data_IF_856274434740
#
_entry.id   IF_856274434740
#
_cell.length_a   1.000
_cell.length_b   1.000
_cell.length_c   1.000
_cell.angle_alpha   90.00
_cell.angle_beta   90.00
_cell.angle_gamma   90.00
#
_symmetry.space_group_name_H-M   'P 1'
#
loop_
_entity.id
_entity.type
_entity.pdbx_description
1 polymer ?
#
# COMPACT_ATOMS: atom_id res chain seq x y z
N UNK A 1 -1.67 -18.99 17.55
CA UNK A 1 -2.12 -18.75 16.07
C UNK A 1 -0.88 -17.80 15.99
N UNK A 2 -0.42 -17.54 14.69
CA UNK A 2 0.92 -16.48 14.34
C UNK A 2 -0.55 -15.25 14.05
N UNK A 3 0.47 -14.15 14.57
CA UNK A 3 0.15 -12.98 14.12
C UNK A 3 1.10 -12.08 12.59
N UNK A 4 0.48 -11.47 12.51
CA UNK A 4 0.79 -10.85 11.04
C UNK A 4 0.72 -9.10 11.51
N UNK A 5 1.88 -8.72 11.36
CA UNK A 5 1.58 -6.81 10.65
C UNK A 5 1.44 -6.56 9.38
N UNK A 6 0.35 -6.01 8.76
CA UNK A 6 -0.33 -5.37 8.10
C UNK A 6 -0.20 -3.52 7.99
N UNK A 7 0.13 -3.73 6.42
CA UNK A 7 0.69 -1.75 6.37
C UNK A 7 -0.14 -2.05 4.72
N UNK A 8 -1.24 -0.69 5.22
CA UNK A 8 -2.54 -0.21 4.36
C UNK A 8 -1.23 0.66 2.88
N UNK A 9 -1.51 0.99 1.96
CA UNK A 9 -1.24 1.83 0.76
C UNK A 9 -1.59 3.13 0.90
N UNK A 10 -1.59 3.98 -0.01
CA UNK A 10 -1.80 5.41 -0.47
C UNK A 10 -3.31 5.61 -0.69
N UNK A 11 -4.32 6.43 0.10
CA UNK A 11 -5.42 6.65 0.62
C UNK A 11 -5.69 6.38 1.85
N UNK A 12 -4.72 5.93 2.57
CA UNK A 12 -4.58 6.22 4.11
C UNK A 12 -4.33 7.18 4.88
N UNK A 13 -3.65 8.12 3.98
CA UNK A 13 -3.17 9.47 4.85
C UNK A 13 -4.04 10.22 5.01
N UNK A 14 -4.60 11.07 5.93
CA UNK A 14 -5.11 12.47 6.74
C UNK A 14 -4.24 13.10 7.70
N UNK A 15 -5.05 14.68 7.74
CA UNK A 15 -4.39 15.66 8.31
C UNK A 15 -3.94 15.13 9.85
N UNK A 16 -2.41 15.98 10.19
CA UNK A 16 -2.23 15.68 11.38
C UNK A 16 -1.55 14.39 11.25
N UNK A 17 -1.46 13.32 10.69
CA UNK A 17 -0.46 11.91 10.86
C UNK A 17 0.20 12.40 11.27
N UNK A 18 0.88 11.06 12.77
CA UNK A 18 2.13 11.10 13.18
C UNK A 18 2.34 12.44 14.23
N UNK A 19 1.31 13.37 14.19
CA UNK A 19 1.51 14.31 15.11
C UNK A 19 1.66 13.44 16.73
N UNK A 20 0.78 12.82 16.97
CA UNK A 20 0.87 11.89 18.42
C UNK A 20 1.92 11.56 18.63
N UNK A 21 2.26 10.54 17.84
CA UNK A 21 3.61 9.65 17.79
C UNK A 21 4.52 10.63 17.97
N UNK A 22 4.68 11.53 17.26
CA UNK A 22 6.36 12.63 17.20
C UNK A 22 6.04 13.36 18.43
N UNK A 23 4.66 13.64 19.13
CA UNK A 23 5.09 14.02 20.45
C UNK A 23 5.31 13.35 21.57
N UNK A 24 5.04 12.07 21.37
CA UNK A 24 4.74 11.19 22.66
C UNK A 24 5.79 10.04 22.84
N UNK A 25 6.66 9.68 21.80
CA UNK A 25 7.82 9.08 21.51
C UNK A 25 8.68 9.52 20.89
N UNK A 26 10.03 9.75 21.61
CA UNK A 26 11.09 9.64 21.48
C UNK A 26 11.96 9.34 20.28
N UNK A 27 11.75 7.88 20.13
CA UNK A 27 12.04 7.10 19.14
C UNK A 27 11.08 7.35 17.31
N UNK A 28 10.29 7.51 17.85
CA UNK A 28 8.98 7.88 16.28
C UNK A 28 9.58 9.55 16.52
N UNK A 29 9.87 10.11 17.24
CA UNK A 29 10.49 11.41 16.49
C UNK A 29 11.84 11.28 15.97
N UNK A 30 12.25 10.50 16.39
CA UNK A 30 14.22 10.28 15.66
C UNK A 30 13.90 10.13 14.66
N UNK A 31 12.61 9.26 14.26
CA UNK A 31 12.34 8.79 13.03
C UNK A 31 11.89 9.73 11.84
N UNK A 32 11.06 10.70 12.38
CA UNK A 32 10.43 12.04 11.55
C UNK A 32 12.01 12.98 11.76
N UNK A 33 12.45 12.99 12.44
CA UNK A 33 13.30 14.27 12.43
C UNK A 33 14.84 13.58 11.28
N UNK A 34 14.94 12.38 11.00
CA UNK A 34 15.81 11.34 10.29
C UNK A 34 15.25 11.42 8.70
N UNK A 35 13.70 11.39 8.67
CA UNK A 35 13.18 11.90 7.20
C UNK A 35 13.11 13.45 7.12
N UNK A 36 13.39 14.58 7.90
CA UNK A 36 13.40 15.74 7.35
C UNK A 36 15.06 16.14 6.93
N UNK A 37 15.69 15.36 7.78
CA UNK A 37 17.17 15.57 7.65
C UNK A 37 17.19 14.79 5.94
N UNK A 38 16.82 13.98 5.81
CA UNK A 38 16.88 13.22 4.44
C UNK A 38 16.07 13.81 3.07
N UNK A 39 15.05 14.38 3.03
CA UNK A 39 14.21 15.51 2.41
C UNK A 39 15.35 16.94 2.44
N UNK A 40 16.02 17.57 3.24
CA UNK A 40 16.69 18.50 3.42
C UNK A 40 15.54 19.51 3.97
N UNK A 41 14.64 19.16 3.85
CA UNK A 41 12.49 19.90 4.54
C UNK A 41 12.06 19.36 5.19
N UNK A 42 11.24 20.03 6.38
CA UNK A 42 10.25 19.81 6.98
C UNK A 42 9.05 18.69 6.23
N UNK A 43 9.39 17.53 5.93
CA UNK A 43 8.30 16.40 5.85
C UNK A 43 7.08 16.19 6.77
N UNK A 44 7.77 16.65 7.74
CA UNK A 44 6.92 16.90 9.54
C UNK A 44 5.92 17.94 9.15
N UNK A 45 6.30 18.99 8.56
CA UNK A 45 5.13 20.30 8.32
C UNK A 45 4.03 19.63 7.79
N UNK A 46 4.24 18.82 6.13
CA UNK A 46 3.12 18.58 5.59
C UNK A 46 2.45 17.37 6.35
N UNK A 47 2.85 16.69 7.31
CA UNK A 47 1.90 15.83 7.70
C UNK A 47 1.53 16.62 9.07
N UNK A 48 2.08 17.36 9.35
CA UNK A 48 0.92 18.15 10.86
C UNK A 48 0.20 18.58 10.54
N UNK A 49 0.46 19.61 9.87
CA UNK A 49 -0.20 21.03 9.67
C UNK A 49 -0.42 21.22 8.04
N UNK A 50 -0.26 20.25 7.22
CA UNK A 50 -0.36 20.54 5.22
C UNK A 50 -1.96 20.08 5.02
N UNK A 51 -2.58 20.82 4.16
CA UNK A 51 -3.67 20.68 3.72
C UNK A 51 -4.15 19.17 3.23
N UNK A 52 -4.93 18.91 3.48
CA UNK A 52 -5.57 17.55 2.11
C UNK A 52 -5.06 17.66 1.10
N UNK A 53 -4.90 18.61 0.14
CA UNK A 53 -4.52 18.91 -0.72
C UNK A 53 -3.32 18.37 -0.98
N UNK A 54 -2.48 18.81 -0.24
CA UNK A 54 -0.88 18.88 -0.24
C UNK A 54 -0.29 17.56 0.35
N UNK A 55 -1.17 17.00 0.91
CA UNK A 55 -1.05 15.78 1.41
C UNK A 55 -1.59 14.68 0.36
N UNK A 56 -2.12 14.55 -0.31
CA UNK A 56 -2.36 14.03 -1.52
C UNK A 56 -1.87 14.19 -3.23
N UNK A 57 -0.99 15.26 -2.78
CA UNK A 57 0.07 14.74 -3.85
C UNK A 57 1.38 13.94 -4.09
N UNK A 58 1.43 12.76 -4.59
CA UNK A 58 2.36 11.53 -4.70
C UNK A 58 2.97 11.79 -3.92
N UNK A 59 4.25 12.77 -4.43
CA UNK A 59 4.90 13.21 -3.62
C UNK A 59 5.37 13.50 -2.40
N UNK A 60 4.38 13.72 -1.32
CA UNK A 60 3.84 13.98 -0.29
C UNK A 60 3.53 12.33 0.39
N UNK A 61 1.92 11.83 -0.05
CA UNK A 61 1.58 11.09 0.36
C UNK A 61 2.13 10.12 0.33
N UNK A 62 3.10 9.60 -0.48
CA UNK A 62 4.41 8.13 -0.37
C UNK A 62 5.01 8.28 0.91
N UNK A 63 5.72 9.41 0.92
CA UNK A 63 7.06 8.85 2.37
C UNK A 63 6.36 9.68 3.78
N UNK A 64 5.24 9.65 3.41
CA UNK A 64 3.90 10.53 4.61
C UNK A 64 3.61 9.21 5.48
N UNK A 65 3.19 8.35 4.27
CA UNK A 65 2.57 7.55 4.92
C UNK A 65 3.57 6.16 4.72
N UNK A 66 4.36 6.35 4.54
CA UNK A 66 5.50 5.35 4.70
C UNK A 66 6.43 5.29 6.22
N UNK A 67 6.99 6.55 6.51
CA UNK A 67 7.09 7.10 7.98
C UNK A 67 6.45 7.17 8.97
N UNK A 68 5.12 7.44 8.97
CA UNK A 68 3.90 7.26 9.64
C UNK A 68 3.83 5.82 10.26
N UNK A 69 4.05 5.01 9.17
CA UNK A 69 3.85 3.08 9.43
C UNK A 69 5.12 2.70 10.09
N UNK A 70 6.30 2.79 9.65
CA UNK A 70 7.64 2.60 10.09
C UNK A 70 7.38 3.34 11.24
N UNK A 71 7.12 4.47 12.09
CA UNK A 71 7.43 4.83 13.04
C UNK A 71 6.49 4.15 14.19
N UNK A 72 4.65 4.15 13.80
CA UNK A 72 3.80 3.26 14.49
C UNK A 72 4.35 2.02 14.27
N UNK A 73 5.05 1.16 13.74
CA UNK A 73 5.35 -0.38 14.01
C UNK A 73 6.70 -0.21 14.98
N UNK A 74 7.61 0.82 14.42
CA UNK A 74 8.78 0.22 15.59
C UNK A 74 8.61 0.74 16.92
N UNK A 75 7.82 1.63 17.08
CA UNK A 75 7.78 2.32 18.69
C UNK A 75 7.15 1.39 19.51
N UNK A 76 5.87 0.45 18.68
CA UNK A 76 5.30 -0.60 20.06
C UNK A 76 6.24 -1.65 20.30
N UNK A 77 6.30 -2.54 21.36
CA UNK A 77 6.93 -3.20 21.98
C UNK A 77 6.03 -4.50 22.19
N UNK A 78 5.12 -4.36 21.91
CA UNK A 78 3.91 -5.85 22.37
C UNK A 78 4.09 -6.47 21.59
N UNK A 79 4.00 -6.22 19.96
CA UNK A 79 3.49 -7.39 19.31
C UNK A 79 4.56 -7.48 18.40
N UNK A 80 4.98 -8.70 18.33
CA UNK A 80 6.15 -9.11 17.71
C UNK A 80 5.93 -10.19 16.60
N UNK A 81 5.92 -9.28 15.11
CA UNK A 81 5.08 -10.16 14.40
C UNK A 81 5.92 -11.75 14.17
N UNK A 82 4.73 -12.54 13.91
CA UNK A 82 5.63 -13.86 12.95
C UNK A 82 5.49 -13.94 11.33
N UNK A 83 4.77 -12.87 10.76
CA UNK A 83 5.43 -12.71 9.15
C UNK A 83 4.53 -10.85 9.66
N UNK A 84 5.11 -10.58 7.85
CA UNK A 84 4.82 -9.20 7.87
C UNK A 84 3.88 -9.21 6.24
N UNK A 85 3.16 -8.07 6.18
CA UNK A 85 2.45 -7.72 4.66
C UNK A 85 2.04 -6.29 4.40
N UNK A 86 2.59 -5.68 3.25
CA UNK A 86 1.77 -4.60 2.68
C UNK A 86 1.10 -4.42 1.29
N UNK A 87 0.24 -3.74 1.25
CA UNK A 87 -0.26 -3.27 0.75
C UNK A 87 0.08 -2.68 -0.43
N UNK A 88 0.48 -2.49 -1.45
CA UNK A 88 0.99 -1.45 -2.47
C UNK A 88 2.59 -1.22 -1.79
N UNK A 89 2.20 0.52 -1.51
CA UNK A 89 3.27 1.06 -0.62
C UNK A 89 3.45 1.07 0.58
N UNK A 90 3.05 -0.22 1.20
CA UNK A 90 2.80 -0.53 2.85
C UNK A 90 3.83 -1.95 2.89
N UNK A 91 4.44 -2.18 1.53
CA UNK A 91 5.26 -3.70 1.23
C UNK A 91 6.83 -2.71 1.68
N UNK A 92 6.87 -1.16 1.30
CA UNK A 92 8.33 -0.95 1.61
C UNK A 92 8.33 -1.00 3.31
N UNK A 93 7.15 -0.78 4.43
CA UNK A 93 6.96 -0.50 5.50
C UNK A 93 7.39 -1.92 6.35
N UNK A 94 6.86 -2.58 5.15
CA UNK A 94 6.95 -4.51 5.93
C UNK A 94 8.61 -4.60 5.29
N UNK A 95 9.07 -4.34 4.22
CA UNK A 95 10.37 -4.16 4.08
C UNK A 95 11.34 -4.37 5.45
N UNK A 96 11.15 -2.60 5.97
CA UNK A 96 11.64 -2.13 6.99
C UNK A 96 11.69 -2.69 8.44
N UNK A 97 10.24 -2.91 8.50
CA UNK A 97 10.12 -3.50 10.40
C UNK A 97 10.33 -4.93 9.88
N UNK A 98 10.69 -5.94 8.98
CA UNK A 98 11.23 -7.19 9.10
C UNK A 98 12.65 -7.00 9.20
N UNK A 99 13.47 -5.27 9.05
CA UNK A 99 14.79 -5.68 9.21
C UNK A 99 15.56 -6.19 7.99
N UNK A 100 14.77 -5.82 6.97
CA UNK A 100 14.72 -6.28 5.26
C UNK A 100 15.93 -4.94 5.01
N UNK A 101 15.13 -4.05 5.12
CA UNK A 101 15.71 -2.62 4.61
C UNK A 101 16.17 -2.08 5.70
N UNK A 102 17.45 -1.02 5.53
CA UNK A 102 17.26 0.18 6.26
C UNK A 102 16.14 1.15 6.19
N UNK A 103 15.56 1.89 7.04
CA UNK A 103 14.69 3.14 7.04
C UNK A 103 15.15 4.19 5.82
N UNK A 104 16.41 4.23 5.90
CA UNK A 104 17.18 5.39 5.07
C UNK A 104 16.69 4.73 3.52
N UNK A 105 17.16 3.55 3.64
CA UNK A 105 16.82 2.94 2.22
C UNK A 105 15.35 2.88 1.94
N UNK A 106 14.70 2.26 2.85
CA UNK A 106 13.17 2.35 2.47
C UNK A 106 12.51 4.15 1.85
N UNK A 107 13.07 4.43 2.64
CA UNK A 107 12.80 5.97 2.62
C UNK A 107 13.22 6.63 1.14
N UNK A 108 14.44 6.24 0.86
CA UNK A 108 14.69 6.64 -0.26
C UNK A 108 14.13 5.89 -1.86
N UNK A 109 14.28 4.38 -1.30
CA UNK A 109 12.94 4.27 -2.45
C UNK A 109 11.66 4.44 -2.54
N UNK A 110 10.94 4.62 -1.66
CA UNK A 110 9.25 5.32 -1.48
C UNK A 110 9.47 6.68 -2.03
N UNK A 111 10.39 7.71 -1.83
CA UNK A 111 10.68 8.79 -2.57
C UNK A 111 11.02 8.55 -4.14
N UNK A 112 11.57 7.60 -4.60
CA UNK A 112 12.11 7.64 -5.89
C UNK A 112 11.01 7.33 -6.74
N UNK A 113 10.24 5.96 -6.01
CA UNK A 113 9.03 5.73 -6.70
C UNK A 113 7.43 6.57 -6.73
N UNK A 114 7.62 7.49 -5.97
CA UNK A 114 6.68 8.84 -5.97
C UNK A 114 7.52 9.57 -7.20
N UNK A 115 8.27 9.89 -7.14
CA UNK A 115 9.12 10.66 -8.40
C UNK A 115 8.67 10.08 -10.03
N UNK A 116 8.94 8.67 -10.07
CA UNK A 116 8.62 8.46 -10.99
C UNK A 116 7.37 7.63 -11.60
N UNK A 117 6.82 7.35 -10.76
CA UNK A 117 5.04 7.41 -10.61
C UNK A 117 4.49 8.60 -10.72
N UNK A 118 5.25 9.30 -10.43
CA UNK A 118 4.10 10.63 -10.79
C UNK A 118 4.69 11.22 -12.27
N UNK A 119 5.88 11.21 -12.78
CA UNK A 119 6.24 11.75 -13.54
C UNK A 119 5.44 10.68 -14.87
N UNK A 120 5.65 9.61 -14.84
CA UNK A 120 4.51 8.52 -15.63
C UNK A 120 3.64 8.93 -15.76
N UNK A 121 3.00 9.21 -14.55
CA UNK A 121 1.32 9.56 -14.85
C UNK A 121 1.26 10.95 -15.83
N UNK A 122 2.24 11.72 -15.34
CA UNK A 122 2.18 12.93 -16.20
C UNK A 122 2.33 12.99 -18.16
N UNK A 123 3.03 11.89 -18.21
CA UNK A 123 3.30 11.50 -19.83
C UNK A 123 2.21 11.20 -20.23
N UNK A 124 1.63 9.99 -19.38
CA UNK A 124 0.02 9.25 -19.87
C UNK A 124 -0.60 9.65 -19.36
N UNK A 125 -2.29 9.94 -19.86
CA UNK A 125 -3.22 10.71 -19.27
C UNK A 125 -4.26 9.06 -18.80
N UNK A 126 -4.26 8.58 -17.69
CA UNK A 126 -5.01 7.43 -17.05
C UNK A 126 -5.47 8.01 -16.04
N UNK A 127 -6.00 6.45 -15.43
CA UNK A 127 -7.19 7.05 -14.38
C UNK A 127 -7.20 5.63 -13.97
N UNK A 128 -7.83 5.69 -12.42
CA UNK A 128 -7.90 4.77 -11.71
C UNK A 128 -9.42 4.05 -11.48
N UNK A 129 -10.43 2.87 -10.93
CA UNK A 129 -11.32 3.03 -10.52
C UNK A 129 -11.65 1.79 -9.48
N UNK A 130 -12.47 2.01 -9.04
CA UNK A 130 -12.58 0.54 -7.81
C UNK A 130 -14.25 0.18 -7.80
N UNK A 131 -14.09 -1.13 -8.03
CA UNK A 131 -15.26 -2.38 -8.40
C UNK A 131 -15.38 -3.03 -7.30
N UNK A 132 -16.95 -2.91 -6.96
CA UNK A 132 -17.39 -3.74 -5.78
C UNK A 132 -18.38 -4.77 -5.99
N UNK A 133 -18.79 -6.11 -5.98
CA UNK A 133 -19.75 -6.17 -5.92
C UNK A 133 -20.33 -7.40 -7.01
N UNK A 134 -19.19 -7.40 -7.78
CA UNK A 134 -18.94 -8.46 -9.14
C UNK A 134 -18.02 -9.72 -8.80
N UNK A 135 -18.18 -10.81 -9.46
CA UNK A 135 -16.75 -11.76 -9.49
C UNK A 135 -15.33 -11.39 -10.41
N UNK A 136 -14.57 -11.95 -9.77
CA UNK A 136 -13.56 -11.25 -10.20
C UNK A 136 -13.86 -11.53 -11.47
N UNK A 137 -13.82 -12.56 -12.00
CA UNK A 137 -13.69 -13.40 -13.42
C UNK A 137 -14.38 -12.85 -14.21
N UNK A 138 -16.09 -11.99 -13.83
CA UNK A 138 -17.28 -11.67 -14.39
C UNK A 138 -16.01 -10.13 -15.09
N UNK A 139 -15.70 -9.97 -14.11
CA UNK A 139 -15.03 -7.84 -13.85
C UNK A 139 -13.83 -8.69 -15.27
N UNK A 140 -12.83 -9.29 -15.45
CA UNK A 140 -12.20 -9.89 -15.89
C UNK A 140 -12.83 -9.82 -17.83
N UNK A 141 -13.21 -10.78 -17.72
CA UNK A 141 -14.11 -11.14 -18.89
C UNK A 141 -14.54 -9.68 -19.45
N UNK A 142 -15.45 -8.90 -19.08
CA UNK A 142 -15.84 -7.66 -19.35
C UNK A 142 -15.00 -6.58 -19.63
N UNK A 143 -13.61 -7.16 -18.95
CA UNK A 143 -12.69 -5.43 -19.31
C UNK A 143 -11.95 -6.17 -20.43
N UNK A 144 -11.71 -7.20 -20.64
CA UNK A 144 -11.31 -7.73 -22.29
C UNK A 144 -12.12 -7.33 -23.45
N UNK A 145 -13.39 -7.68 -22.87
CA UNK A 145 -14.35 -7.30 -24.17
C UNK A 145 -14.74 -5.78 -24.51
N UNK A 146 -14.87 -5.00 -23.44
CA UNK A 146 -14.66 -3.55 -23.79
C UNK A 146 -12.88 -3.10 -24.79
N UNK A 147 -12.05 -4.17 -23.92
CA UNK A 147 -10.63 -3.49 -24.54
C UNK A 147 -10.79 -4.22 -26.31
N UNK A 148 -11.24 -5.05 -26.62
CA UNK A 148 -11.21 -5.73 -27.64
C UNK A 148 -12.44 -5.03 -28.60
N UNK A 149 -13.12 -4.09 -28.03
CA UNK A 149 -14.34 -3.30 -28.57
C UNK A 149 -13.96 -1.93 -29.05
N UNK A 150 -12.93 -1.09 -28.09
CA UNK A 150 -13.18 -0.10 -27.91
C UNK A 150 -11.49 0.48 -27.99
N UNK A 151 -10.69 -0.59 -28.36
CA UNK A 151 -9.13 -0.30 -28.17
C UNK A 151 -8.26 0.17 -26.78
N UNK A 152 -9.25 0.09 -25.98
CA UNK A 152 -8.99 1.60 -24.95
C UNK A 152 -8.16 0.22 -23.81
N UNK A 153 -6.92 0.49 -23.16
CA UNK A 153 -6.29 -0.83 -22.60
C UNK A 153 -6.96 -0.28 -21.03
N UNK A 154 -7.57 -1.25 -20.45
CA UNK A 154 -7.48 -1.36 -18.98
C UNK A 154 -7.41 -2.63 -18.07
N UNK A 155 -6.69 -2.75 -17.43
CA UNK A 155 -5.85 -3.65 -16.37
C UNK A 155 -6.22 -3.91 -14.92
N UNK A 156 -6.08 -4.81 -14.20
CA UNK A 156 -6.10 -4.68 -13.11
C UNK A 156 -5.14 -4.35 -12.14
N UNK A 157 -5.25 -3.77 -11.18
CA UNK A 157 -4.05 -2.91 -10.70
C UNK A 157 -4.21 -3.95 -8.82
N UNK A 158 -5.61 -3.97 -8.27
CA UNK A 158 -5.53 -4.81 -7.52
C UNK A 158 -6.56 -5.96 -7.22
N UNK A 159 -6.38 -6.90 -6.61
CA UNK A 159 -7.31 -7.88 -6.00
C UNK A 159 -7.37 -7.69 -4.21
N UNK A 160 -8.14 -7.02 -4.12
CA UNK A 160 -8.36 -6.31 -2.69
C UNK A 160 -9.17 -7.63 -1.74
N UNK A 161 -9.96 -8.13 -2.34
CA UNK A 161 -10.66 -9.13 -1.87
C UNK A 161 -11.78 -9.58 -2.64
N UNK A 162 -12.15 -10.98 -2.38
CA UNK A 162 -13.88 -11.36 -3.43
C UNK A 162 -14.16 -10.61 -4.03
N UNK A 163 -14.78 -10.00 -5.24
CA UNK A 163 -15.76 -9.15 -5.80
C UNK A 163 -15.28 -7.82 -5.63
N UNK A 164 -13.74 -7.34 -4.97
CA UNK A 164 -13.32 -5.82 -4.46
C UNK A 164 -12.12 -6.10 -5.24
N UNK A 165 -11.92 -5.02 -6.82
CA UNK A 165 -10.93 -4.98 -7.21
C UNK A 165 -10.79 -3.37 -7.43
N UNK A 166 -9.63 -2.92 -8.15
CA UNK A 166 -9.22 -1.97 -8.57
C UNK A 166 -8.54 -2.07 -9.76
N UNK A 167 -9.34 -1.13 -11.16
CA UNK A 167 -8.74 -1.04 -12.22
C UNK A 167 -8.22 -0.04 -12.76
N UNK A 168 -7.17 -0.42 -13.60
CA UNK A 168 -6.21 0.89 -14.43
C UNK A 168 -6.33 0.89 -15.68
N UNK A 169 -5.81 2.26 -15.96
CA UNK A 169 -5.93 2.28 -17.68
C UNK A 169 -6.14 3.72 -17.97
N UNK A 170 -6.28 3.58 -19.35
CA UNK A 170 -6.66 4.60 -19.93
C UNK A 170 -7.99 5.08 -19.33
N UNK A 171 -8.17 6.82 -19.71
CA UNK A 171 -9.19 7.24 -18.82
C UNK A 171 -10.32 7.18 -20.12
N UNK A 172 -10.39 7.02 -20.88
CA UNK A 172 -11.74 6.43 -21.27
C UNK A 172 -12.14 5.02 -21.18
N UNK A 173 -11.16 3.97 -21.28
CA UNK A 173 -11.63 2.73 -20.86
C UNK A 173 -12.16 2.58 -19.48
N UNK A 174 -11.54 3.38 -18.30
CA UNK A 174 -12.09 3.28 -17.14
C UNK A 174 -13.28 3.72 -17.38
N UNK A 175 -13.73 4.53 -17.67
CA UNK A 175 -14.99 5.36 -17.57
C UNK A 175 -15.91 4.65 -18.03
N UNK A 176 -15.37 3.42 -19.20
CA UNK A 176 -15.92 2.98 -20.02
C UNK A 176 -16.42 1.64 -19.04
N UNK A 177 -15.66 1.26 -18.25
CA UNK A 177 -15.52 -0.08 -17.69
C UNK A 177 -17.00 0.06 -16.75
N UNK A 178 -16.14 1.44 -15.87
CA UNK A 178 -17.21 1.54 -14.90
C UNK A 178 -18.27 1.95 -14.94
N UNK A 179 -18.53 2.76 -16.24
CA UNK A 179 -20.26 2.54 -16.74
C UNK A 179 -21.07 1.12 -16.76
N UNK A 180 -20.27 0.67 -17.65
CA UNK A 180 -20.86 -0.89 -18.31
C UNK A 180 -20.82 -1.39 -17.05
N UNK A 181 -20.21 -1.53 -16.24
CA UNK A 181 -20.40 -3.23 -14.73
C UNK A 181 -21.42 -1.94 -13.96
N UNK A 182 -21.50 -0.61 -13.54
CA UNK A 182 -22.57 -0.77 -12.85
C UNK A 182 -24.03 -0.50 -13.26
N UNK A 183 -24.12 -0.43 -14.68
CA UNK A 183 -25.28 -0.60 -15.32
C UNK A 183 -25.68 -2.56 -15.34
N UNK A 184 -24.57 -2.92 -15.07
CA UNK A 184 -24.61 -4.79 -15.04
C UNK A 184 -24.60 -4.95 -13.57
N UNK A 185 -25.05 -4.19 -12.58
CA UNK A 185 -25.08 -4.99 -10.90
C UNK A 185 -24.10 -4.68 -10.42
N UNK A 186 -22.82 -4.10 -10.71
CA UNK A 186 -21.77 -3.19 -9.49
C UNK A 186 -22.32 -2.72 -8.58
N UNK A 187 -22.08 -3.02 -7.42
CA UNK A 187 -22.80 -2.08 -5.79
C UNK A 187 -22.13 -0.72 -6.34
N UNK A 188 -20.51 -0.68 -6.42
CA UNK A 188 -20.03 0.15 -6.71
C UNK A 188 -19.13 0.31 -7.68
N UNK A 189 -19.18 1.47 -8.53
CA UNK A 189 -18.33 1.09 -9.66
C UNK A 189 -17.96 2.40 -9.59
N UNK A 190 -16.90 3.17 -9.28
CA UNK A 190 -16.13 4.74 -9.13
C UNK A 190 -14.84 5.17 -9.09
N UNK A 191 -14.93 6.20 -10.17
CA UNK A 191 -13.63 6.86 -10.48
C UNK A 191 -12.88 7.31 -8.98
N UNK A 192 -11.39 6.70 -9.07
CA UNK A 192 -10.57 7.22 -7.50
C UNK A 192 -10.07 8.74 -7.74
N UNK A 193 -9.55 9.23 -7.20
CA UNK A 193 -9.03 10.76 -7.09
C UNK A 193 -7.50 10.35 -7.19
N UNK A 194 -6.89 9.03 -7.63
CA UNK A 194 -5.29 9.11 -7.58
C UNK A 194 -4.93 8.92 -8.89
N UNK A 195 -3.92 9.70 -8.71
CA UNK A 195 -3.36 10.46 -9.84
C UNK A 195 -2.40 9.26 -10.35
N UNK A 196 -2.88 8.10 -11.75
CA UNK A 196 -2.21 7.54 -12.04
C UNK A 196 -2.35 6.27 -12.42
N UNK A 197 -1.51 5.56 -13.17
CA UNK A 197 -1.79 3.70 -13.54
C UNK A 197 -0.70 3.05 -12.96
N UNK A 198 -0.81 3.29 -11.63
CA UNK A 198 0.13 2.39 -10.48
C UNK A 198 -0.41 0.93 -11.08
N UNK A 199 0.37 -0.17 -10.98
CA UNK A 199 0.52 -1.63 -11.30
C UNK A 199 -0.17 -2.00 -12.15
N UNK A 200 0.49 -1.13 -13.19
CA UNK A 200 0.10 -1.77 -14.67
C UNK A 200 1.33 -1.28 -15.75
N UNK A 201 1.15 -1.66 -16.83
CA UNK A 201 2.38 -1.61 -17.98
C UNK A 201 3.18 0.13 -18.21
N UNK A 202 1.74 0.92 -17.72
CA UNK A 202 1.93 2.03 -17.70
C UNK A 202 3.57 2.90 -16.81
N UNK A 203 3.60 1.76 -15.99
CA UNK A 203 4.70 1.86 -15.25
C UNK A 203 5.81 1.62 -15.76
N UNK A 204 6.35 1.25 -16.62
CA UNK A 204 7.61 0.18 -17.25
C UNK A 204 8.77 1.76 -17.02
N UNK A 205 8.88 2.46 -17.71
CA UNK A 205 9.47 3.69 -17.06
C UNK A 205 10.23 3.83 -16.01
N UNK A 206 9.15 3.87 -14.99
CA UNK A 206 9.47 3.92 -13.74
C UNK A 206 9.59 2.28 -12.98
N UNK A 207 9.59 1.67 -13.40
CA UNK A 207 9.75 0.33 -13.16
C UNK A 207 11.48 0.18 -13.43
N UNK A 208 11.70 0.78 -14.70
CA UNK A 208 12.81 0.36 -15.05
C UNK A 208 13.74 1.78 -13.89
N UNK A 209 13.99 2.69 -13.89
CA UNK A 209 14.48 3.72 -13.10
C UNK A 209 14.24 3.36 -11.89
N UNK A 210 13.54 3.09 -11.41
CA UNK A 210 13.44 2.61 -10.00
C UNK A 210 14.13 1.37 -9.48
N UNK A 211 14.16 -0.09 -10.31
CA UNK A 211 14.78 -1.00 -10.27
C UNK A 211 16.08 -1.02 -9.93
N UNK A 212 16.88 0.31 -11.18
CA UNK A 212 18.41 0.46 -11.08
C UNK A 212 18.54 1.05 -9.46
N UNK A 213 17.66 1.24 -8.53
CA UNK A 213 18.09 2.05 -7.60
C UNK A 213 17.88 0.70 -6.60
N UNK A 214 16.72 -0.30 -6.85
CA UNK A 214 16.26 -1.55 -6.07
C UNK A 214 18.18 -2.19 -5.74
N UNK A 215 18.14 -2.14 -7.19
CA UNK A 215 19.24 -3.32 -7.68
C UNK A 215 20.38 -2.84 -6.62
N UNK A 216 20.92 -1.47 -6.61
CA UNK A 216 22.13 -1.00 -5.50
C UNK A 216 21.93 -0.74 -4.21
N UNK A 217 20.32 -1.09 -3.99
CA UNK A 217 20.19 -0.90 -2.62
C UNK A 217 20.80 -2.71 -1.62
N UNK A 218 20.69 -2.41 -0.22
CA UNK A 218 21.36 -3.51 0.08
C UNK A 218 19.74 -4.16 0.95
N UNK A 219 20.09 -5.66 0.70
CA UNK A 219 18.59 -6.20 1.79
C UNK A 219 19.39 -7.24 2.45
N UNK A 220 18.89 -7.33 3.26
CA UNK A 220 19.11 -8.72 4.16
C UNK A 220 18.27 -9.62 4.37
N UNK A 221 18.45 -11.00 5.22
CA UNK A 221 17.52 -11.35 5.26
C UNK A 221 16.51 -10.86 6.60
N UNK A 222 14.99 -10.80 5.98
CA UNK A 222 14.40 -10.17 7.48
C UNK A 222 14.34 -11.54 8.51
N UNK A 223 13.47 -10.58 9.73
CA UNK A 223 13.39 -11.55 10.84
C UNK A 223 12.39 -12.36 10.97
N UNK A 224 11.35 -12.13 9.93
CA UNK A 224 10.29 -12.74 9.46
C UNK A 224 9.95 -13.09 8.41
N UNK A 225 8.96 -14.05 7.65
CA UNK A 225 8.84 -13.81 6.09
C UNK A 225 7.95 -12.54 5.64
N UNK A 226 8.23 -12.17 4.92
CA UNK A 226 7.42 -10.78 4.22
C UNK A 226 6.20 -11.60 3.08
N UNK A 227 4.85 -11.23 2.92
CA UNK A 227 4.28 -11.59 1.78
C UNK A 227 4.29 -10.64 1.12
N UNK A 228 4.90 -10.66 -0.74
CA UNK A 228 4.63 -9.96 -1.84
C UNK A 228 3.18 -9.77 -2.41
N UNK A 229 3.33 -8.10 -2.92
CA UNK A 229 2.10 -8.05 -3.56
C UNK A 229 2.15 -8.86 -5.06
N UNK A 230 3.53 -9.32 -5.67
CA UNK A 230 3.97 -9.73 -6.90
C UNK A 230 2.90 -11.14 -6.98
N UNK A 231 3.43 -12.09 -6.13
CA UNK A 231 3.19 -13.18 -6.34
C UNK A 231 1.93 -13.60 -4.86
N UNK A 232 1.48 -12.40 -3.89
CA UNK A 232 0.50 -12.96 -3.02
C UNK A 232 1.90 -14.37 -2.29
N UNK A 233 2.48 -14.36 -2.24
CA UNK A 233 3.86 -15.55 -1.15
C UNK A 233 4.82 -15.22 0.00
N UNK A 234 5.18 -15.63 0.80
CA UNK A 234 5.79 -15.39 1.69
C UNK A 234 7.30 -15.59 1.11
N UNK A 235 8.33 -14.25 1.30
CA UNK A 235 9.65 -14.79 1.22
C UNK A 235 10.37 -14.32 2.26
N UNK A 236 11.58 -14.89 2.36
CA UNK A 236 12.82 -14.61 2.96
C UNK A 236 14.38 -14.20 2.50
N UNK A 237 14.17 -14.60 1.73
CA UNK A 237 15.52 -14.36 0.73
C UNK A 237 15.73 -13.34 0.22
N UNK A 238 16.81 -12.54 0.56
CA UNK A 238 16.92 -11.14 -0.14
C UNK A 238 17.31 -10.38 -1.63
N UNK A 239 17.23 -11.82 -2.24
CA UNK A 239 17.52 -11.24 -3.58
C UNK A 239 16.07 -11.86 -4.20
N UNK A 240 15.24 -12.84 -4.00
CA UNK A 240 13.68 -12.64 -4.46
C UNK A 240 13.09 -11.60 -3.87
N UNK A 241 13.16 -11.02 -2.58
CA UNK A 241 12.55 -9.82 -1.99
C UNK A 241 12.90 -8.26 -2.97
N UNK A 242 14.14 -8.16 -3.62
CA UNK A 242 14.63 -7.37 -4.22
C UNK A 242 13.89 -7.59 -5.45
N UNK A 243 13.87 -9.09 -6.08
CA UNK A 243 13.46 -9.13 -7.54
C UNK A 243 11.82 -9.16 -7.55
N UNK A 244 10.84 -9.39 -6.95
CA UNK A 244 9.68 -8.89 -6.73
C UNK A 244 9.45 -7.51 -6.66
N UNK A 245 10.74 -7.02 -5.46
CA UNK A 245 10.52 -5.43 -5.35
C UNK A 245 10.12 -4.49 -6.69
N UNK A 246 11.42 -5.08 -7.81
CA UNK A 246 11.41 -4.40 -8.73
C UNK A 246 10.42 -4.56 -9.93
N UNK A 247 9.37 -6.15 -10.21
CA UNK A 247 8.28 -5.91 -10.66
C UNK A 247 6.96 -5.29 -9.94
N UNK A 248 7.37 -4.82 -8.85
CA UNK A 248 5.91 -4.38 -8.24
C UNK A 248 5.04 -3.48 -8.58
N UNK A 249 5.97 -2.38 -9.04
CA UNK A 249 5.06 -1.37 -9.67
C UNK A 249 4.22 -1.52 -11.06
N UNK A 250 4.61 -2.53 -11.43
CA UNK A 250 4.06 -3.14 -12.98
C UNK A 250 2.72 -3.88 -13.10
N UNK A 251 3.02 -4.54 -11.84
CA UNK A 251 2.11 -6.30 -11.32
C UNK A 251 1.13 -5.94 -10.44
N UNK A 252 -0.40 -6.43 -10.64
CA UNK A 252 -1.56 -6.24 -9.85
C UNK A 252 -1.09 -6.50 -8.07
N UNK A 253 -1.57 -5.81 -7.41
CA UNK A 253 -1.11 -5.86 -5.92
C UNK A 253 -2.15 -7.45 -5.32
N UNK A 254 -2.18 -8.11 -5.21
CA UNK A 254 -2.61 -9.75 -4.81
C UNK A 254 -2.96 -9.99 -3.74
N UNK A 255 -3.38 -8.99 -3.07
CA UNK A 255 -4.17 -8.60 -1.52
C UNK A 255 -4.95 -9.75 -1.23
N UNK A 256 -5.91 -10.49 -1.94
CA UNK A 256 -6.95 -11.67 -1.45
C UNK A 256 -6.09 -12.55 -1.81
N UNK A 257 -4.96 -12.90 -2.37
CA UNK A 257 -3.93 -14.07 -1.93
C UNK A 257 -2.92 -14.32 -1.27
N UNK A 258 -2.76 -13.09 -0.68
CA UNK A 258 -1.47 -12.74 0.38
C UNK A 258 -2.08 -12.82 1.62
N UNK A 259 -3.63 -12.79 1.74
CA UNK A 259 -4.31 -13.15 3.03
C UNK A 259 -4.78 -14.27 3.09
N UNK A 260 -5.20 -15.20 2.23
CA UNK A 260 -5.22 -16.37 1.91
C UNK A 260 -4.15 -17.44 2.21
N UNK A 261 -3.24 -16.98 1.44
CA UNK A 261 -1.93 -17.74 1.89
C UNK A 261 -1.58 -17.63 3.61
N UNK A 262 -1.67 -16.12 3.67
CA UNK A 262 -1.32 -15.81 5.71
C UNK A 262 -2.50 -17.10 6.50
N UNK A 263 -3.44 -17.43 6.20
CA UNK A 263 -4.37 -18.03 6.49
C UNK A 263 -4.13 -19.29 6.77
N UNK A 264 -3.77 -20.23 5.58
CA UNK A 264 -3.15 -21.11 5.11
C UNK A 264 -1.94 -21.73 5.94
N UNK A 265 -0.97 -20.55 6.29
CA UNK A 265 0.10 -20.90 7.13
C UNK A 265 -0.33 -20.06 8.46
N UNK A 266 -1.63 -20.46 9.05
CA UNK A 266 -1.92 -20.20 10.53
C UNK A 266 -1.48 -18.93 10.75
N UNK A 267 -1.89 -18.07 9.81
CA UNK A 267 -1.97 -16.32 10.91
C UNK A 267 -3.24 -16.24 10.96
N UNK A 268 -3.82 -16.02 12.36
CA UNK A 268 -4.95 -15.87 13.09
C UNK A 268 -5.05 -14.25 13.92
N UNK A 269 -4.21 -13.66 13.72
CA UNK A 269 -4.41 -12.34 14.43
C UNK A 269 -3.39 -11.39 13.67
N UNK A 270 -4.50 -10.16 13.22
CA UNK A 270 -3.93 -9.35 11.92
C UNK A 270 -3.65 -7.96 12.80
N UNK A 271 -3.00 -7.18 12.78
CA UNK A 271 -2.92 -5.54 13.27
C UNK A 271 -2.40 -4.77 12.45
N UNK A 272 -3.62 -3.99 11.71
CA UNK A 272 -3.21 -2.58 10.89
C UNK A 272 -2.49 -1.90 11.57
N UNK A 273 -1.40 -1.50 10.80
CA UNK A 273 -0.53 -0.04 11.07
C UNK A 273 -0.79 0.82 10.07
N UNK A 274 -1.73 1.69 10.47
CA UNK A 274 -2.32 2.41 8.92
C UNK A 274 -3.21 3.79 9.95
N UNK A 275 -3.58 4.51 9.61
CA UNK A 275 -4.31 5.70 10.33
C UNK A 275 -6.08 5.58 10.13
N UNK A 276 -6.58 4.71 9.29
CA UNK A 276 -7.68 3.76 9.04
C UNK A 276 -7.60 2.53 9.46
N UNK A 277 -8.80 1.80 8.90
CA UNK A 277 -9.20 0.57 9.36
C UNK A 277 -9.44 -0.39 7.94
N UNK A 278 -9.00 0.40 6.77
CA UNK A 278 -9.50 -0.43 4.94
C UNK A 278 -9.14 -1.99 5.13
N UNK A 279 -7.42 -2.25 5.80
CA UNK A 279 -7.44 -3.48 5.47
C UNK A 279 -7.60 -4.12 6.40
N UNK A 280 -8.58 -3.68 7.92
CA UNK A 280 -9.01 -4.63 8.59
C UNK A 280 -10.21 -5.32 8.19
N UNK A 281 -11.57 -4.00 7.62
CA UNK A 281 -12.47 -4.57 7.07
C UNK A 281 -12.61 -5.66 5.59
N UNK A 282 -11.19 -5.54 5.51
CA UNK A 282 -11.58 -6.35 4.18
C UNK A 282 -10.94 -7.59 4.71
N UNK A 283 -9.84 -7.91 5.10
CA UNK A 283 -9.25 -9.27 6.58
C UNK A 283 -10.44 -9.70 7.05
N UNK A 284 -11.17 -8.77 7.52
CA UNK A 284 -12.16 -9.46 8.80
C UNK A 284 -13.46 -9.68 7.65
N UNK A 285 -13.66 -9.43 6.48
CA UNK A 285 -14.65 -10.15 5.31
C UNK A 285 -14.05 -11.60 4.88
N UNK A 286 -13.08 -11.30 4.79
CA UNK A 286 -12.16 -12.89 4.43
C UNK A 286 -12.01 -14.03 5.22
N UNK A 287 -11.31 -13.79 6.52
CA UNK A 287 -11.22 -14.52 7.71
C UNK A 287 -12.08 -14.08 8.68
N UNK A 288 -13.11 -14.55 8.56
CA UNK A 288 -14.20 -14.19 10.11
C UNK A 288 -13.74 -14.61 11.11
N UNK A 289 -12.94 -16.02 11.03
CA UNK A 289 -12.59 -16.50 12.32
C UNK A 289 -11.12 -15.73 13.10
N UNK A 290 -10.84 -15.08 12.70
CA UNK A 290 -9.37 -14.55 12.86
C UNK A 290 -9.71 -13.10 13.50
N UNK A 291 -8.92 -12.66 14.45
CA UNK A 291 -8.71 -11.52 15.26
C UNK A 291 -8.10 -9.92 14.75
N UNK A 292 -8.75 -9.26 14.48
CA UNK A 292 -8.71 -8.07 13.15
C UNK A 292 -8.12 -6.89 14.19
N UNK A 293 -7.34 -6.14 14.10
CA UNK A 293 -6.97 -5.12 15.27
C UNK A 293 -6.55 -3.24 14.51
N UNK A 294 -6.92 -2.81 14.72
CA UNK A 294 -5.70 -1.76 14.60
C UNK A 294 -4.22 -1.76 15.54
N UNK A 295 -3.30 -1.27 15.42
CA UNK A 295 -2.21 -1.20 15.97
C UNK A 295 -2.07 -0.10 17.34
N UNK A 296 -3.17 0.93 17.11
CA UNK A 296 -4.09 1.75 17.98
C UNK A 296 -5.03 1.11 19.39
N UNK A 297 -5.19 -0.36 18.98
CA UNK A 297 -5.66 -1.03 20.27
C UNK A 297 -4.59 -1.48 20.82
N UNK A 298 -3.68 -1.30 21.04
CA UNK A 298 -2.71 -1.45 21.75
C UNK A 298 -2.28 -0.28 22.71
N UNK A 299 -1.72 -1.23 23.68
CA UNK A 299 -2.36 -0.49 25.47
C UNK A 299 -0.98 0.86 25.70
N UNK A 300 -0.04 0.79 24.76
CA UNK A 300 0.78 1.59 24.42
C UNK A 300 0.26 3.20 23.77
N UNK A 301 -0.73 2.74 23.23
CA UNK A 301 -1.25 3.60 22.54
C UNK A 301 -2.34 4.26 22.41
N UNK A 302 -3.52 3.93 23.48
CA UNK A 302 -4.86 3.51 23.96
C UNK A 302 -5.17 5.10 24.54
N UNK A 303 -4.02 5.85 24.51
CA UNK A 303 -4.24 7.11 25.16
C UNK A 303 -3.57 8.45 24.28
N UNK A 304 -3.47 8.07 23.18
CA UNK A 304 -3.35 9.03 21.97
C UNK A 304 -4.19 8.38 20.82
N UNK A 305 -5.16 7.78 21.35
CA UNK A 305 -6.92 7.74 20.38
C UNK A 305 -7.12 8.96 20.46
N UNK A 306 -7.63 9.73 19.33
CA UNK A 306 -8.13 11.00 19.12
C UNK A 306 -9.68 10.19 20.01
N UNK A 307 -9.86 11.80 20.78
CA UNK A 307 -11.34 11.80 21.22
C UNK A 307 -12.32 12.02 20.16
N UNK A 308 -13.16 10.90 19.58
CA UNK A 308 -13.97 10.76 18.97
C UNK A 308 -14.96 11.98 18.63
N UNK A 309 -15.08 12.83 18.25
CA UNK A 309 -16.01 13.84 18.09
C UNK A 309 -17.18 13.91 17.48
#
# INVERSE_FOLDING_TARGET
>A
MKTALIFPGQGCQKEGMGKELYDAFPQAKALFERANDFFGRRITDVMFFGSELELMETKNTQPAVFIYEVAAATTQKIVVPDVVAGHSLGEFAALVVSGSLSFEDGLNLVYHRALYGQKACEKTPTAMGAIIGLPDEYIEKRIKEIWDETGEPVYFANYNGPGQVVITGSKLGIRTTLKRLKEEGAKKAVLLGIGGSFHSPYMNEAREELGEIIKKTTFKAPNCPIYQCVDGKPHTNPEELKANLIEHITHPVLWTSMVRNMQADGVGTYFEVGTDDTLQKIVARMCPESEVRSIWDLKEYQHLKPIES
#
